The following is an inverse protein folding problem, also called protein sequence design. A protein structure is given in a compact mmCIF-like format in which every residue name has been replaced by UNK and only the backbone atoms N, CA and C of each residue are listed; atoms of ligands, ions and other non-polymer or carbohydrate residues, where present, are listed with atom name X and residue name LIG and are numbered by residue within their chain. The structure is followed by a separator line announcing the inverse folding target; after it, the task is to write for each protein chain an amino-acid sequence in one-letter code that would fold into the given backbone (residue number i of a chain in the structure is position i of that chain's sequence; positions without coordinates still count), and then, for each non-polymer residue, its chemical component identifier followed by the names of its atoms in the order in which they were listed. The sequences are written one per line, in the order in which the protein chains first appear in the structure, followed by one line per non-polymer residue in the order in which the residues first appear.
data_IF_790985798762
#
_entry.id   IF_790985798762
#
_cell.length_a   1.000
_cell.length_b   1.000
_cell.length_c   1.000
_cell.angle_alpha   90.00
_cell.angle_beta   90.00
_cell.angle_gamma   90.00
#
_symmetry.space_group_name_H-M   'P 1'
#
loop_
_entity.id
_entity.type
_entity.pdbx_description
1 polymer ?
#
# COMPACT_ATOMS: atom_id res chain seq x y z
N UNK A 1 11.51 -6.41 12.38
CA UNK A 1 10.60 -5.43 12.93
C UNK A 1 9.87 -6.26 13.98
N UNK A 2 10.24 -7.55 14.50
CA UNK A 2 9.81 -8.56 15.42
C UNK A 2 8.25 -9.04 15.61
N UNK A 3 7.77 -9.26 14.75
CA UNK A 3 6.52 -9.73 14.99
C UNK A 3 7.07 -11.28 15.28
N UNK A 4 6.60 -11.79 16.17
CA UNK A 4 7.05 -12.79 16.56
C UNK A 4 5.44 -13.93 16.51
N UNK A 5 5.85 -14.78 16.32
CA UNK A 5 5.22 -16.09 15.82
C UNK A 5 5.57 -17.37 16.81
N UNK A 6 4.91 -17.58 17.58
CA UNK A 6 4.93 -18.33 18.88
C UNK A 6 4.03 -19.54 18.86
N UNK A 7 4.49 -20.64 19.31
CA UNK A 7 3.87 -22.32 19.20
C UNK A 7 3.56 -22.16 20.92
N UNK A 8 2.63 -22.30 21.28
CA UNK A 8 2.02 -22.53 22.74
C UNK A 8 2.14 -23.93 22.78
N UNK A 9 3.05 -24.72 23.86
CA UNK A 9 2.81 -26.42 23.81
C UNK A 9 2.26 -25.90 25.42
N UNK A 10 0.71 -26.39 25.22
CA UNK A 10 0.08 -26.80 26.30
C UNK A 10 1.04 -27.71 27.08
N UNK A 11 1.57 -27.51 28.88
CA UNK A 11 2.40 -28.73 29.04
C UNK A 11 0.95 -29.80 29.97
N UNK A 12 1.31 -30.88 29.17
CA UNK A 12 0.30 -32.03 30.09
C UNK A 12 0.24 -32.05 31.27
N UNK A 13 -0.76 -31.62 32.51
CA UNK A 13 -1.04 -32.24 33.93
C UNK A 13 -0.54 -33.99 33.51
N UNK A 14 -0.01 -34.45 33.97
CA UNK A 14 0.67 -35.95 34.54
C UNK A 14 -0.56 -36.39 35.28
N UNK A 15 -1.48 -36.79 34.85
CA UNK A 15 -2.74 -37.85 35.71
C UNK A 15 -2.15 -38.83 35.89
N UNK A 16 -1.85 -40.07 36.51
CA UNK A 16 -1.72 -40.97 37.00
C UNK A 16 -2.35 -42.07 36.72
N UNK A 17 -1.28 -43.09 35.76
CA UNK A 17 -2.16 -44.32 34.93
C UNK A 17 -3.36 -45.05 35.56
N UNK A 18 -4.43 -45.53 34.99
CA UNK A 18 -4.96 -46.72 35.40
C UNK A 18 -5.45 -46.90 34.02
N UNK A 19 -4.98 -48.32 33.77
CA UNK A 19 -5.05 -49.04 32.13
C UNK A 19 -6.14 -49.38 31.66
N UNK A 20 -6.75 -48.31 30.17
CA UNK A 20 -7.46 -49.21 29.33
C UNK A 20 -7.63 -48.09 28.32
N UNK A 21 -7.37 -48.20 26.75
CA UNK A 21 -7.81 -47.86 25.96
C UNK A 21 -7.26 -46.46 25.37
N UNK A 22 -5.92 -46.25 24.26
CA UNK A 22 -5.22 -45.31 23.87
C UNK A 22 -5.77 -44.70 23.12
N UNK A 23 -6.40 -43.56 23.49
CA UNK A 23 -6.78 -42.78 22.14
C UNK A 23 -5.88 -41.89 22.49
N UNK A 24 -5.56 -41.87 21.37
CA UNK A 24 -4.32 -40.71 21.06
C UNK A 24 -4.69 -38.98 20.70
N UNK A 25 -5.47 -38.31 21.89
CA UNK A 25 -6.03 -37.24 21.53
C UNK A 25 -4.36 -36.05 21.02
N UNK A 26 -4.57 -36.23 19.37
CA UNK A 26 -3.80 -35.13 19.09
C UNK A 26 -4.09 -33.89 19.45
N UNK A 27 -2.78 -33.50 20.35
CA UNK A 27 -2.86 -31.88 20.98
C UNK A 27 -3.06 -30.78 19.85
N UNK A 28 -3.74 -30.28 19.93
CA UNK A 28 -3.88 -28.99 18.37
C UNK A 28 -3.14 -28.22 19.20
N UNK A 29 -1.79 -27.81 18.85
CA UNK A 29 -0.81 -26.58 19.70
C UNK A 29 -1.35 -24.96 18.81
N UNK A 30 -2.00 -24.13 19.38
CA UNK A 30 -2.21 -23.00 19.10
C UNK A 30 -1.09 -21.88 18.73
N UNK A 31 -0.86 -22.07 17.45
CA UNK A 31 0.23 -21.08 16.67
C UNK A 31 -0.35 -19.78 17.13
N UNK A 32 0.30 -18.95 17.63
CA UNK A 32 0.19 -17.18 17.69
C UNK A 32 1.25 -16.94 16.99
N UNK A 33 0.43 -16.45 15.86
CA UNK A 33 1.23 -15.10 14.49
C UNK A 33 0.82 -13.90 14.85
N UNK A 34 1.31 -13.06 15.38
CA UNK A 34 0.78 -11.54 15.28
C UNK A 34 0.81 -11.17 14.42
N UNK A 35 1.66 -11.18 13.30
CA UNK A 35 1.34 -10.97 12.13
C UNK A 35 -0.19 -10.85 11.79
N UNK A 36 -1.33 -11.93 12.05
CA UNK A 36 -2.81 -11.50 11.70
C UNK A 36 -3.37 -10.65 13.25
N UNK A 37 -2.83 -9.84 14.07
CA UNK A 37 -3.07 -8.90 14.84
C UNK A 37 -3.40 -7.61 14.10
N UNK A 38 -3.99 -6.97 13.86
CA UNK A 38 -4.29 -5.69 12.72
C UNK A 38 -3.37 -4.66 13.37
N UNK A 39 -3.32 -4.62 14.69
CA UNK A 39 -3.14 -3.20 15.48
C UNK A 39 -1.35 -3.39 15.28
N UNK A 40 -0.94 -4.61 15.53
CA UNK A 40 0.78 -5.25 15.66
C UNK A 40 1.50 -4.83 14.33
N UNK A 41 0.34 -5.32 13.51
CA UNK A 41 0.66 -5.57 11.68
C UNK A 41 0.95 -4.21 11.30
N UNK A 42 0.03 -3.65 11.48
CA UNK A 42 -0.20 -1.89 10.86
C UNK A 42 0.69 -1.19 11.67
N UNK A 43 0.83 -1.00 13.01
CA UNK A 43 2.07 -0.43 13.70
C UNK A 43 3.79 -0.83 13.00
N UNK A 44 3.94 -2.11 12.75
CA UNK A 44 5.12 -2.25 11.98
C UNK A 44 5.49 -2.37 10.92
N UNK A 45 4.28 -2.07 9.65
CA UNK A 45 4.14 -1.44 8.91
C UNK A 45 4.61 -0.20 8.52
N UNK A 46 3.85 0.67 9.34
CA UNK A 46 4.57 1.81 9.46
C UNK A 46 5.68 2.31 10.43
N UNK A 47 5.93 1.57 11.00
CA UNK A 47 7.74 1.98 11.68
C UNK A 47 8.37 1.34 10.21
N UNK A 48 8.40 0.57 9.33
CA UNK A 48 9.01 -0.05 8.39
C UNK A 48 8.78 1.28 7.76
N UNK A 49 7.90 1.58 6.77
CA UNK A 49 7.84 3.02 5.93
C UNK A 49 9.07 4.04 6.44
N UNK A 50 8.53 4.46 7.71
CA UNK A 50 9.24 5.86 8.84
C UNK A 50 10.69 5.67 8.61
N UNK A 51 11.35 3.87 8.66
CA UNK A 51 13.19 3.60 8.20
C UNK A 51 12.92 3.90 6.78
N UNK A 52 12.51 3.01 5.94
CA UNK A 52 12.16 3.59 4.28
C UNK A 52 12.60 5.03 4.17
N UNK A 53 11.94 5.70 4.60
CA UNK A 53 11.97 7.10 4.56
C UNK A 53 13.08 7.51 4.15
N UNK A 54 13.75 7.60 5.69
CA UNK A 54 15.29 7.97 5.98
C UNK A 54 16.33 7.60 5.36
N UNK A 55 16.13 6.40 4.44
CA UNK A 55 17.31 5.59 3.63
C UNK A 55 17.38 5.66 2.54
N UNK A 56 16.13 6.22 2.01
CA UNK A 56 15.99 6.58 0.47
C UNK A 56 15.37 7.87 0.47
N UNK A 57 16.01 8.57 0.16
CA UNK A 57 16.37 10.05 0.46
C UNK A 57 15.18 10.73 0.82
N UNK A 58 14.20 10.85 1.51
CA UNK A 58 12.65 10.99 1.82
C UNK A 58 11.75 10.77 0.49
N UNK A 59 12.19 9.80 -0.33
CA UNK A 59 11.39 10.06 -2.09
C UNK A 59 10.38 8.78 -1.78
N UNK A 60 8.88 9.30 -1.05
CA UNK A 60 7.91 8.23 -1.15
C UNK A 60 7.87 7.06 -2.35
N UNK A 61 8.38 7.33 -3.75
CA UNK A 61 7.84 6.85 -4.77
C UNK A 61 9.22 5.42 -4.60
N UNK A 62 10.51 6.12 -4.44
CA UNK A 62 11.84 5.23 -3.82
C UNK A 62 10.79 4.08 -2.39
N UNK A 63 9.95 4.44 -1.62
CA UNK A 63 9.66 3.66 -0.62
C UNK A 63 8.69 3.07 -0.89
N UNK A 64 7.73 3.30 -1.54
CA UNK A 64 6.31 2.66 -2.40
C UNK A 64 7.28 1.29 -3.44
N UNK A 65 8.38 1.62 -3.62
CA UNK A 65 9.11 0.84 -4.91
C UNK A 65 10.17 -0.64 -3.81
N UNK A 66 10.19 0.21 -2.80
CA UNK A 66 11.06 -1.04 -1.89
C UNK A 66 9.95 -1.97 -1.04
N UNK A 67 8.20 -1.32 -0.67
CA UNK A 67 7.67 -1.62 -0.39
C UNK A 67 7.56 -3.22 -0.99
N UNK A 68 7.24 -2.98 -2.12
CA UNK A 68 7.03 -4.15 -3.32
C UNK A 68 7.64 -4.61 -3.98
N UNK A 69 8.97 -4.86 -4.01
CA UNK A 69 10.51 -4.95 -4.88
C UNK A 69 11.27 -5.66 -4.04
N UNK A 70 11.22 -4.83 -2.96
CA UNK A 70 12.38 -4.97 -1.54
C UNK A 70 13.44 -3.56 -1.55
N UNK A 71 13.58 -3.58 -0.58
CA UNK A 71 15.21 -2.21 -0.53
C UNK A 71 15.97 -2.46 -1.11
N UNK A 72 16.73 -3.74 -1.36
CA UNK A 72 18.30 -4.69 -2.02
C UNK A 72 18.04 -3.90 -3.50
N UNK A 73 16.93 -4.19 -4.30
CA UNK A 73 16.46 -4.37 -5.49
C UNK A 73 16.77 -2.89 -5.98
N UNK A 74 15.86 -1.78 -5.09
CA UNK A 74 15.81 -0.23 -5.29
C UNK A 74 17.36 -0.21 -5.14
N UNK A 75 18.07 -0.70 -4.02
CA UNK A 75 19.66 0.28 -3.91
C UNK A 75 20.55 -0.02 -4.93
N UNK A 76 20.39 -1.67 -5.66
CA UNK A 76 20.96 -1.91 -6.30
C UNK A 76 20.48 -0.92 -8.00
N UNK A 77 19.54 -0.84 -8.01
CA UNK A 77 18.61 0.56 -8.85
C UNK A 77 19.19 1.32 -8.96
N UNK A 78 18.90 1.89 -7.67
CA UNK A 78 20.04 3.63 -7.49
C UNK A 78 21.18 3.45 -7.55
N UNK A 79 22.11 2.55 -7.51
CA UNK A 79 23.59 2.24 -8.03
C UNK A 79 24.03 2.54 -9.49
N UNK A 80 23.29 1.97 -10.51
CA UNK A 80 22.88 1.34 -11.43
C UNK A 80 23.06 2.97 -12.16
N UNK A 81 22.14 3.78 -11.68
CA UNK A 81 22.29 5.44 -12.12
C UNK A 81 23.31 6.17 -12.32
N UNK A 82 24.45 5.78 -11.07
CA UNK A 82 25.60 6.31 -11.05
C UNK A 82 25.41 7.74 -10.91
N UNK A 83 24.11 8.17 -10.05
CA UNK A 83 23.82 9.32 -9.41
C UNK A 83 24.01 9.36 -8.01
N UNK A 84 24.26 10.77 -7.37
CA UNK A 84 24.48 10.37 -5.95
C UNK A 84 23.01 10.27 -4.79
N UNK A 85 21.82 10.93 -5.81
CA UNK A 85 20.71 11.08 -5.06
C UNK A 85 19.48 10.82 -6.04
N UNK A 86 19.47 9.58 -6.48
CA UNK A 86 18.63 9.31 -7.63
C UNK A 86 17.45 9.14 -7.22
N UNK A 87 16.01 9.45 -7.76
CA UNK A 87 14.64 9.35 -7.59
C UNK A 87 14.32 8.34 -7.89
N UNK A 88 12.68 7.81 -7.71
CA UNK A 88 12.07 6.79 -8.25
C UNK A 88 11.96 6.92 -10.29
N UNK A 89 12.17 8.16 -10.87
CA UNK A 89 12.19 8.64 -12.11
C UNK A 89 13.78 7.64 -12.84
N UNK A 90 14.39 8.25 -11.88
CA UNK A 90 15.87 7.59 -12.59
C UNK A 90 16.40 6.34 -12.61
N UNK A 91 15.56 5.91 -11.42
CA UNK A 91 15.66 4.06 -11.49
C UNK A 91 14.34 3.30 -12.81
N UNK A 92 13.37 4.03 -12.68
CA UNK A 92 12.37 3.56 -13.33
C UNK A 92 12.86 2.56 -14.59
N UNK A 93 13.66 2.52 -15.68
CA UNK A 93 14.18 1.79 -16.77
C UNK A 93 14.47 0.68 -15.86
N UNK A 94 15.30 0.34 -14.62
CA UNK A 94 15.76 -0.62 -14.01
C UNK A 94 14.82 -1.40 -13.66
N UNK A 95 13.32 -0.50 -12.71
CA UNK A 95 12.23 -1.57 -12.03
C UNK A 95 11.38 -2.44 -12.93
N UNK A 96 10.93 -3.69 -12.20
CA UNK A 96 10.17 -4.51 -13.05
C UNK A 96 8.58 -3.68 -13.19
N UNK A 97 7.95 -4.44 -14.28
CA UNK A 97 6.67 -3.88 -14.67
C UNK A 97 5.95 -3.87 -13.74
N UNK A 98 5.80 -4.89 -12.58
CA UNK A 98 4.43 -5.18 -11.47
C UNK A 98 4.89 -3.83 -10.53
N UNK A 99 6.40 -3.68 -10.57
CA UNK A 99 6.40 -2.62 -9.35
C UNK A 99 6.23 -1.21 -9.92
N UNK A 100 6.68 -0.81 -10.68
CA UNK A 100 6.00 0.33 -11.62
C UNK A 100 4.40 0.82 -11.53
N UNK A 101 3.95 -0.12 -12.49
CA UNK A 101 2.81 -0.37 -11.59
C UNK A 101 1.75 0.34 -10.53
N UNK A 102 2.46 -0.56 -9.18
CA UNK A 102 2.00 -0.76 -8.17
C UNK A 102 2.37 1.04 -7.73
N UNK A 103 3.79 1.45 -8.28
CA UNK A 103 4.03 3.19 -7.95
C UNK A 103 2.97 4.02 -8.74
N UNK A 104 2.91 3.32 -9.59
CA UNK A 104 1.66 4.38 -10.06
C UNK A 104 0.32 4.22 -9.58
N UNK A 105 -0.36 2.87 -9.61
CA UNK A 105 -1.18 3.39 -8.37
C UNK A 105 -1.63 4.00 -7.13
N UNK A 106 -0.18 3.59 -6.76
CA UNK A 106 0.14 5.03 -5.43
C UNK A 106 -0.06 6.08 -5.54
N UNK A 107 0.69 6.34 -6.90
CA UNK A 107 0.47 8.02 -7.44
C UNK A 107 -1.28 7.67 -7.63
N UNK A 108 -1.80 7.61 -8.65
CA UNK A 108 -3.35 7.54 -8.87
C UNK A 108 -4.26 8.01 -7.51
N UNK A 109 -3.98 6.63 -6.11
CA UNK A 109 -4.64 6.94 -5.10
C UNK A 109 -4.56 8.00 -4.24
N UNK A 110 -3.21 8.39 -4.33
CA UNK A 110 -2.59 10.08 -3.79
C UNK A 110 -3.44 10.91 -3.68
N UNK A 111 -3.52 11.03 -5.48
CA UNK A 111 -4.79 11.81 -6.57
C UNK A 111 -5.72 11.62 -5.97
N UNK A 112 -6.68 10.55 -6.00
CA UNK A 112 -7.75 10.76 -5.51
C UNK A 112 -8.14 10.80 -4.23
N UNK A 113 -7.66 10.71 -3.56
CA UNK A 113 -7.69 11.15 -1.66
C UNK A 113 -7.10 12.29 -1.57
N UNK A 114 -6.40 13.02 -2.15
CA UNK A 114 -6.57 14.19 -2.01
C UNK A 114 -7.81 15.12 -2.62
N UNK A 115 -8.01 14.86 -3.86
CA UNK A 115 -9.14 15.43 -4.41
C UNK A 115 -10.53 14.32 -3.93
N UNK A 116 -11.16 13.91 -3.21
CA UNK A 116 -12.06 12.77 -2.86
C UNK A 116 -13.50 13.45 -3.29
N UNK A 117 -13.49 15.03 -2.75
CA UNK A 117 -14.79 15.41 -3.07
C UNK A 117 -14.71 15.97 -4.95
N UNK A 118 -14.28 15.91 -5.06
CA UNK A 118 -14.18 16.37 -6.86
C UNK A 118 -14.25 14.78 -7.40
N UNK A 119 -13.42 14.17 -7.19
CA UNK A 119 -13.57 12.65 -7.57
C UNK A 119 -15.22 12.05 -7.62
N UNK A 120 -15.93 12.21 -6.24
CA UNK A 120 -17.07 11.80 -6.27
C UNK A 120 -17.93 12.08 -6.89
N UNK A 121 -18.24 13.45 -7.06
CA UNK A 121 -18.78 14.02 -7.86
C UNK A 121 -18.34 13.89 -9.39
N UNK A 122 -17.65 13.16 -9.57
CA UNK A 122 -16.72 13.16 -11.39
C UNK A 122 -16.50 14.55 -11.85
N UNK A 123 -15.80 15.15 -11.30
CA UNK A 123 -15.17 16.75 -11.34
C UNK A 123 -13.83 16.57 -11.04
N UNK A 124 -13.30 15.37 -11.22
CA UNK A 124 -11.78 15.45 -11.37
C UNK A 124 -10.99 15.60 -12.37
N UNK A 125 -10.38 17.48 -12.54
CA UNK A 125 -10.10 17.94 -13.68
C UNK A 125 -8.39 18.04 -12.98
N UNK A 126 -7.89 17.43 -14.28
CA UNK A 126 -6.27 18.00 -14.33
C UNK A 126 -6.24 19.39 -15.51
N UNK A 127 -5.43 20.14 -15.10
CA UNK A 127 -4.91 21.63 -15.40
C UNK A 127 -3.74 21.22 -16.65
N UNK A 128 -4.20 20.83 -17.68
CA UNK A 128 -3.03 20.62 -18.79
C UNK A 128 -2.64 22.59 -19.28
N UNK A 129 -1.39 22.49 -19.38
CA UNK A 129 -0.92 23.89 -19.54
C UNK A 129 -1.40 24.58 -20.67
N UNK A 130 -2.08 23.80 -21.83
CA UNK A 130 -2.32 24.03 -23.26
C UNK A 130 -3.96 24.11 -23.51
N UNK A 131 -4.85 23.53 -22.73
CA UNK A 131 -6.32 23.44 -22.66
C UNK A 131 -6.33 23.65 -21.42
N UNK A 132 -7.42 24.28 -20.54
CA UNK A 132 -8.48 24.63 -19.75
C UNK A 132 -8.90 23.66 -19.78
N UNK A 133 -9.29 22.16 -19.61
CA UNK A 133 -10.77 20.79 -19.98
C UNK A 133 -11.59 21.16 -18.68
N UNK A 134 -11.20 22.22 -17.85
CA UNK A 134 -12.34 22.20 -16.95
C UNK A 134 -13.38 23.60 -16.77
N UNK A 135 -13.51 24.48 -18.10
CA UNK A 135 -14.45 25.10 -18.18
C UNK A 135 -16.02 24.57 -18.42
N UNK A 136 -16.60 25.02 -17.12
CA UNK A 136 -18.00 24.65 -17.35
C UNK A 136 -18.75 23.70 -17.81
N UNK A 137 -18.62 22.41 -17.21
CA UNK A 137 -19.99 21.38 -17.40
C UNK A 137 -21.20 22.20 -16.98
N UNK A 138 -21.55 23.35 -16.15
CA UNK A 138 -21.76 23.69 -15.96
C UNK A 138 -23.00 24.61 -15.97
N UNK A 139 -22.34 25.19 -17.18
CA UNK A 139 -22.87 26.28 -18.45
C UNK A 139 -24.15 26.20 -19.08
N UNK A 140 -23.89 24.47 -19.40
CA UNK A 140 -24.37 23.66 -20.51
C UNK A 140 -26.03 23.05 -20.25
N UNK A 141 -25.81 22.82 -18.89
CA UNK A 141 -27.21 22.39 -18.41
C UNK A 141 -28.33 23.84 -18.06
N UNK A 142 -27.61 25.02 -17.76
CA UNK A 142 -28.57 25.74 -17.85
C UNK A 142 -29.35 26.52 -18.94
N UNK A 143 -28.75 26.44 -20.24
CA UNK A 143 -28.87 26.96 -21.30
C UNK A 143 -29.90 26.13 -22.19
N UNK A 144 -30.09 24.72 -22.20
CA UNK A 144 -31.33 23.91 -22.44
C UNK A 144 -32.31 23.57 -21.54
N UNK A 145 -32.94 24.31 -20.39
CA UNK A 145 -33.75 24.84 -19.48
C UNK A 145 -34.02 25.70 -20.19
N UNK A 146 -33.82 26.99 -20.25
CA UNK A 146 -34.95 27.78 -21.13
C UNK A 146 -35.46 27.86 -22.63
N UNK A 147 -34.83 27.30 -23.16
CA UNK A 147 -35.14 27.15 -24.62
C UNK A 147 -36.28 26.32 -24.68
N UNK A 148 -37.12 25.33 -23.61
CA UNK A 148 -38.48 24.33 -23.53
C UNK A 148 -39.08 24.96 -23.09
N UNK A 149 -39.08 26.04 -22.07
CA UNK A 149 -40.30 26.73 -21.72
C UNK A 149 -40.79 28.16 -22.06
N UNK A 150 -40.32 28.23 -23.84
CA UNK A 150 -41.39 29.31 -24.55
C UNK A 150 -41.46 28.73 -26.09
N UNK A 151 -42.47 27.82 -25.76
CA UNK A 151 -43.19 27.16 -26.93
C UNK A 151 -44.64 26.86 -26.44
#
# INVERSE_FOLDING_TARGET
YGLKIAVKHKKAKSTKSTKAGKKTAVKKSTVIDERKNFQKSTHTAAKYLRDRMRNLNNDWLLVAAAYNWGVGNVWNAMERTGKDNPTFWDIKKYVPAETKAYVMNFIALNVIFKNYENFSKNNLCFKDEKQDPCLNKDAEETSFNDSVLKN
#
